data_IF_473128690330
#
_entry.id   IF_473128690330
#
_cell.length_a   1.000
_cell.length_b   1.000
_cell.length_c   1.000
_cell.angle_alpha   90.00
_cell.angle_beta   90.00
_cell.angle_gamma   90.00
#
_symmetry.space_group_name_H-M   'P 1'
#
loop_
_entity.id
_entity.type
_entity.pdbx_description
1 polymer ?
#
# COMPACT_ATOMS: atom_id res chain seq x y z
N UNK A 1 4.35 -22.42 -3.51
CA UNK A 1 4.19 -21.36 -3.00
C UNK A 1 3.53 -19.96 -3.05
N UNK A 2 3.07 -19.41 -2.65
CA UNK A 2 1.75 -18.88 -2.67
C UNK A 2 2.06 -17.53 -3.26
N UNK A 3 1.05 -17.32 -4.64
CA UNK A 3 1.18 -16.16 -5.15
C UNK A 3 0.62 -14.90 -5.04
N UNK A 4 0.41 -14.04 -4.65
CA UNK A 4 -0.27 -13.38 -4.29
C UNK A 4 -1.04 -12.84 -6.04
N UNK A 5 -2.54 -12.80 -6.21
CA UNK A 5 -2.91 -11.96 -7.06
C UNK A 5 -3.50 -10.59 -6.71
N UNK A 6 -3.52 -9.43 -7.55
CA UNK A 6 -3.83 -7.91 -7.25
C UNK A 6 -5.16 -8.40 -6.33
N UNK A 7 -6.04 -9.43 -6.44
CA UNK A 7 -7.17 -9.59 -5.69
C UNK A 7 -6.67 -9.98 -4.05
N UNK A 8 -6.00 -10.64 -4.38
CA UNK A 8 -5.55 -10.92 -2.89
C UNK A 8 -5.17 -9.79 -1.88
N UNK A 9 -4.34 -9.08 -2.56
CA UNK A 9 -3.62 -8.27 -1.95
C UNK A 9 -4.66 -6.61 -1.73
N UNK A 10 -5.77 -6.79 -2.68
CA UNK A 10 -6.60 -5.70 -2.36
C UNK A 10 -7.74 -5.89 -1.17
N UNK A 11 -7.94 -7.06 -0.67
CA UNK A 11 -8.56 -7.92 0.23
C UNK A 11 -7.90 -7.50 1.29
N UNK A 12 -6.45 -7.38 1.74
CA UNK A 12 -5.74 -7.57 2.63
C UNK A 12 -5.26 -6.12 3.23
N UNK A 13 -5.53 -5.92 4.65
CA UNK A 13 -5.80 -4.86 5.89
C UNK A 13 -4.36 -4.69 6.09
N UNK A 14 -3.19 -3.89 5.82
CA UNK A 14 -1.81 -3.60 6.02
C UNK A 14 -1.78 -2.51 6.98
N UNK A 15 -0.79 -2.54 8.41
CA UNK A 15 -0.12 -1.05 8.90
C UNK A 15 0.45 -0.57 8.57
N UNK A 16 0.29 0.77 8.75
CA UNK A 16 1.35 1.77 8.25
C UNK A 16 2.45 1.66 8.12
N UNK A 17 3.18 0.87 9.01
CA UNK A 17 4.48 0.52 8.81
C UNK A 17 4.61 -0.54 7.31
N UNK A 18 3.92 -0.93 7.03
CA UNK A 18 4.05 -1.77 6.23
C UNK A 18 3.27 -1.23 4.53
N UNK A 19 2.78 -0.32 4.98
CA UNK A 19 2.25 0.62 3.69
C UNK A 19 3.78 1.34 3.33
N UNK A 20 4.27 1.69 4.55
CA UNK A 20 5.49 2.59 4.10
C UNK A 20 6.61 2.06 3.28
N UNK A 21 6.90 0.68 4.04
CA UNK A 21 7.49 -0.17 3.02
C UNK A 21 7.21 -0.62 1.91
N UNK A 22 6.04 -0.86 1.57
CA UNK A 22 5.92 -1.30 0.17
C UNK A 22 5.98 -0.04 -0.45
N UNK A 23 5.65 1.07 -0.21
CA UNK A 23 5.83 2.64 -1.27
C UNK A 23 7.43 2.71 -1.17
N UNK A 24 8.10 2.44 -0.04
CA UNK A 24 9.64 2.65 -0.36
C UNK A 24 10.29 1.72 -1.38
N UNK A 25 10.07 0.29 -1.52
CA UNK A 25 10.26 -0.66 -2.08
C UNK A 25 10.10 -0.40 -3.29
N UNK A 26 8.98 0.35 -4.01
CA UNK A 26 8.56 0.68 -5.23
C UNK A 26 9.04 2.50 -5.60
N UNK A 27 10.63 2.48 -4.87
CA UNK A 27 10.82 4.27 -5.35
C UNK A 27 9.64 5.08 -4.75
N UNK A 28 8.45 5.17 -4.24
CA UNK A 28 7.77 5.93 -3.99
C UNK A 28 8.24 6.51 -2.76
N UNK A 29 7.30 8.52 -2.67
CA UNK A 29 7.66 8.75 -1.68
C UNK A 29 6.24 8.86 -0.31
N UNK A 30 6.45 8.47 0.87
CA UNK A 30 5.70 8.44 1.33
C UNK A 30 5.00 9.47 1.93
N UNK A 31 5.65 10.85 2.51
CA UNK A 31 4.41 11.45 2.56
C UNK A 31 3.98 11.88 1.59
N UNK A 32 3.97 11.77 -0.09
CA UNK A 32 3.10 11.64 -0.80
C UNK A 32 1.92 11.13 -0.95
N UNK A 33 2.27 9.73 -0.59
CA UNK A 33 1.74 9.00 -0.50
C UNK A 33 0.39 9.16 0.84
N UNK A 34 1.24 9.95 1.94
CA UNK A 34 -0.02 10.31 2.84
C UNK A 34 -0.68 11.33 2.87
N UNK A 35 -0.23 12.30 1.62
CA UNK A 35 -1.23 13.61 1.35
C UNK A 35 -2.24 12.94 0.42
N UNK A 36 -2.01 11.50 -0.18
CA UNK A 36 -3.28 11.72 -1.22
C UNK A 36 -4.28 10.72 -0.87
N UNK A 37 -3.66 9.73 -0.15
CA UNK A 37 -4.52 8.66 0.76
C UNK A 37 -4.76 8.97 1.76
N UNK A 38 -4.08 9.52 3.23
CA UNK A 38 -4.59 10.22 4.36
C UNK A 38 -3.53 9.69 5.13
N UNK A 39 -3.04 9.94 6.41
CA UNK A 39 -2.30 9.71 7.60
C UNK A 39 -3.08 9.04 8.08
N UNK A 40 -3.03 7.47 8.08
CA UNK A 40 -4.05 6.72 8.74
C UNK A 40 -3.03 5.59 9.32
N UNK A 41 -3.09 4.88 10.53
CA UNK A 41 -2.65 2.97 11.09
C UNK A 41 -2.90 2.35 10.30
N UNK A 42 -4.08 1.92 9.75
CA UNK A 42 -4.00 0.84 8.68
C UNK A 42 -4.54 1.15 7.60
N UNK A 43 -4.25 0.62 6.48
CA UNK A 43 -4.41 0.72 5.17
C UNK A 43 -5.43 -0.32 4.50
N UNK A 44 -6.00 -0.46 3.11
CA UNK A 44 -6.31 -1.64 2.80
C UNK A 44 -5.11 -1.71 1.54
N UNK A 45 -5.04 -3.09 1.13
CA UNK A 45 -4.08 -3.12 0.06
C UNK A 45 -4.43 -2.56 -1.62
N UNK A 46 -5.93 -2.57 -1.99
CA UNK A 46 -6.01 -1.61 -2.80
C UNK A 46 -5.92 -0.09 -2.91
N UNK A 47 -5.60 0.46 -1.76
CA UNK A 47 -4.99 1.68 -1.84
C UNK A 47 -3.83 1.85 -1.83
N UNK A 48 -2.90 0.95 -1.78
CA UNK A 48 -1.38 1.41 -1.75
C UNK A 48 -1.31 0.55 -3.19
N UNK A 49 -1.72 -0.27 -3.83
CA UNK A 49 -1.83 -0.60 -5.51
C UNK A 49 -2.43 0.16 -6.45
N UNK A 50 -3.26 0.79 -5.78
CA UNK A 50 -3.95 2.09 -6.64
C UNK A 50 -2.91 3.26 -6.69
N UNK A 51 -2.67 3.48 -5.57
CA UNK A 51 -1.65 4.33 -5.71
C UNK A 51 -0.28 4.43 -6.13
N UNK A 52 0.05 3.00 -6.31
CA UNK A 52 1.08 2.34 -6.98
C UNK A 52 1.16 2.68 -8.29
N UNK A 53 0.19 2.16 -8.74
CA UNK A 53 -0.30 2.51 -10.20
C UNK A 53 -0.37 1.04 -10.46
N UNK A 54 -0.55 0.01 -9.46
CA UNK A 54 -0.73 -1.58 -10.28
C UNK A 54 -2.30 -1.75 -11.08
#
# INVERSE_FOLDING_TARGET
>A
MVVYSYSDACEMTITRAEAEAEVRRHDGNFAEFLADVGDREEYEGREILDWLGY
#
